data_IF_648803356001
#
_entry.id   IF_648803356001
#
_cell.length_a   1.000
_cell.length_b   1.000
_cell.length_c   1.000
_cell.angle_alpha   90.00
_cell.angle_beta   90.00
_cell.angle_gamma   90.00
#
_symmetry.space_group_name_H-M   'P 1'
#
loop_
_entity.id
_entity.type
_entity.pdbx_description
1 polymer ?
#
# COMPACT_ATOMS: atom_id res chain seq x y z
N UNK A 1 31.58 75.94 53.86
CA UNK A 1 31.46 74.54 53.78
C UNK A 1 30.57 74.22 52.41
N UNK A 2 31.58 73.93 51.87
CA UNK A 2 31.18 73.25 50.23
C UNK A 2 31.40 71.50 50.35
N UNK A 3 30.18 70.92 49.83
CA UNK A 3 29.92 69.55 49.77
C UNK A 3 30.64 69.24 48.34
N UNK A 4 31.41 68.25 48.15
CA UNK A 4 31.66 67.58 46.37
C UNK A 4 31.34 66.68 46.35
N UNK A 5 30.50 66.68 45.26
CA UNK A 5 29.71 65.58 45.35
C UNK A 5 30.62 64.85 44.14
N UNK A 6 30.88 63.11 44.34
CA UNK A 6 31.66 62.45 43.44
C UNK A 6 31.09 61.69 42.35
N UNK A 7 30.91 61.97 41.18
CA UNK A 7 30.52 61.20 40.39
C UNK A 7 31.08 60.53 39.67
N UNK A 8 30.48 59.09 39.89
CA UNK A 8 30.67 57.89 39.82
C UNK A 8 30.59 57.43 38.51
N UNK A 9 30.70 57.82 37.11
CA UNK A 9 30.66 56.81 35.74
C UNK A 9 31.32 55.70 35.40
N UNK A 10 30.00 54.65 35.84
CA UNK A 10 30.09 53.17 35.90
C UNK A 10 30.17 53.08 34.19
N UNK A 11 31.21 53.09 33.50
CA UNK A 11 31.28 52.35 31.71
C UNK A 11 31.06 51.06 32.13
N UNK A 12 29.87 50.45 31.59
CA UNK A 12 29.54 49.16 30.93
C UNK A 12 29.48 49.13 30.20
N UNK A 13 30.63 48.64 29.66
CA UNK A 13 31.14 47.77 28.02
C UNK A 13 29.97 46.41 27.58
N UNK A 14 29.39 46.48 27.09
CA UNK A 14 28.66 45.21 26.95
C UNK A 14 28.90 44.71 25.85
N UNK A 15 30.09 43.84 25.72
CA UNK A 15 30.32 43.15 24.47
C UNK A 15 28.96 42.39 24.08
N UNK A 16 28.36 42.78 23.19
CA UNK A 16 27.10 42.04 22.51
C UNK A 16 28.50 41.37 21.58
N UNK A 17 28.52 39.72 21.75
CA UNK A 17 28.90 38.48 21.05
C UNK A 17 27.43 38.11 20.33
N UNK A 18 27.48 38.86 18.99
CA UNK A 18 26.78 38.53 18.18
C UNK A 18 27.63 36.63 18.00
N UNK A 19 26.65 36.02 18.43
CA UNK A 19 26.76 34.08 18.14
C UNK A 19 26.02 33.98 16.46
N UNK A 20 27.02 34.11 15.52
CA UNK A 20 26.61 33.45 14.27
C UNK A 20 26.14 32.46 14.42
N UNK A 21 24.91 32.17 14.73
CA UNK A 21 24.35 30.82 14.08
C UNK A 21 25.14 30.52 13.32
N UNK A 22 26.17 29.56 12.82
CA UNK A 22 26.09 28.85 11.27
C UNK A 22 24.76 27.82 11.54
N UNK A 23 24.16 28.42 10.23
CA UNK A 23 23.47 27.33 9.93
C UNK A 23 24.25 26.26 9.43
N UNK A 24 24.60 25.30 10.17
CA UNK A 24 24.97 23.97 10.00
C UNK A 24 24.01 23.64 8.46
N UNK A 25 24.27 23.96 7.15
CA UNK A 25 23.29 23.55 6.24
C UNK A 25 23.28 21.83 6.17
N UNK A 26 22.38 21.44 7.17
CA UNK A 26 22.05 20.04 7.19
C UNK A 26 22.26 19.50 5.39
N UNK A 27 22.80 18.61 5.13
CA UNK A 27 23.03 17.75 4.05
C UNK A 27 21.88 17.84 3.57
N UNK A 28 20.92 17.83 2.81
CA UNK A 28 19.50 17.70 1.70
C UNK A 28 19.82 16.11 2.20
N UNK A 29 18.75 15.87 2.68
CA UNK A 29 18.19 14.63 3.02
C UNK A 29 18.22 13.66 1.12
N UNK A 30 19.08 12.59 1.09
CA UNK A 30 18.73 12.39 -0.29
C UNK A 30 17.85 11.55 -0.27
N UNK A 31 16.78 11.85 -1.13
CA UNK A 31 15.36 11.04 -1.42
C UNK A 31 15.68 9.70 -2.30
N UNK A 32 15.45 8.55 -1.57
CA UNK A 32 15.50 7.55 -2.72
C UNK A 32 13.66 6.48 -2.90
N UNK A 33 13.88 6.59 -3.92
CA UNK A 33 12.61 5.73 -5.02
C UNK A 33 12.80 4.71 -5.82
N UNK A 34 11.76 3.80 -5.80
CA UNK A 34 11.88 3.18 -6.95
C UNK A 34 10.97 3.39 -7.90
N UNK A 35 10.92 4.30 -9.22
CA UNK A 35 10.50 4.52 -10.30
C UNK A 35 10.60 3.98 -11.60
N UNK A 36 9.67 4.04 -12.51
CA UNK A 36 9.27 3.37 -13.42
C UNK A 36 8.29 4.74 -14.24
N UNK A 37 9.22 4.74 -15.70
CA UNK A 37 8.05 5.50 -16.60
C UNK A 37 7.39 4.78 -17.43
N UNK A 38 6.81 3.74 -17.24
CA UNK A 38 5.86 2.54 -17.75
C UNK A 38 5.09 2.06 -16.97
N UNK A 39 3.76 1.46 -17.16
CA UNK A 39 3.26 0.75 -16.23
C UNK A 39 3.46 -0.85 -15.83
N UNK A 40 3.30 -1.44 -15.40
CA UNK A 40 3.67 -2.62 -15.02
C UNK A 40 2.94 -3.54 -16.23
N UNK A 41 3.38 -4.24 -17.05
CA UNK A 41 2.85 -5.32 -18.06
C UNK A 41 1.96 -5.69 -17.64
N UNK A 42 0.99 -5.94 -18.87
CA UNK A 42 -0.42 -7.37 -18.46
C UNK A 42 -0.80 -8.36 -19.40
N UNK A 43 0.50 -9.07 -18.69
CA UNK A 43 0.63 -10.71 -19.43
C UNK A 43 0.14 -11.65 -18.60
N UNK A 44 -0.78 -11.44 -17.48
CA UNK A 44 -1.25 -12.39 -16.51
C UNK A 44 -0.42 -13.41 -16.14
N UNK A 45 -1.22 -14.05 -15.54
CA UNK A 45 -0.29 -15.22 -14.30
C UNK A 45 0.13 -16.36 -15.70
N UNK A 46 1.15 -17.08 -16.05
CA UNK A 46 1.93 -18.15 -16.51
C UNK A 46 1.50 -19.24 -15.79
N UNK A 47 0.25 -20.14 -16.57
CA UNK A 47 0.21 -21.24 -15.59
C UNK A 47 1.15 -22.59 -15.72
N UNK A 48 1.66 -22.62 -17.20
CA UNK A 48 2.47 -23.55 -17.40
C UNK A 48 3.90 -23.53 -16.62
N UNK A 49 4.49 -22.76 -16.39
CA UNK A 49 5.79 -22.37 -15.30
C UNK A 49 5.43 -23.11 -14.01
N UNK A 50 6.64 -23.46 -13.56
CA UNK A 50 6.77 -24.56 -12.78
C UNK A 50 7.89 -23.79 -11.96
N UNK A 51 7.78 -23.29 -10.59
CA UNK A 51 8.92 -22.92 -9.94
C UNK A 51 9.41 -24.13 -9.22
N UNK A 52 10.03 -24.71 -8.83
CA UNK A 52 10.21 -25.66 -7.32
C UNK A 52 9.89 -25.10 -6.11
N UNK A 53 9.39 -25.39 -5.47
CA UNK A 53 8.97 -25.37 -4.25
C UNK A 53 8.04 -23.64 -3.98
N UNK A 54 8.06 -23.45 -5.04
CA UNK A 54 7.04 -22.22 -5.18
C UNK A 54 5.08 -22.56 -6.00
N UNK A 55 5.49 -24.14 -6.30
CA UNK A 55 3.83 -24.24 -7.28
C UNK A 55 3.32 -23.05 -7.85
N UNK A 56 2.26 -23.23 -8.87
CA UNK A 56 1.44 -22.40 -10.21
C UNK A 56 0.75 -21.94 -9.76
N UNK A 57 0.23 -20.62 -9.61
CA UNK A 57 0.67 -19.84 -10.98
C UNK A 57 1.77 -19.30 -10.65
N UNK A 58 2.69 -19.25 -11.77
CA UNK A 58 3.81 -17.89 -11.79
C UNK A 58 3.15 -16.79 -12.40
N UNK A 59 3.37 -15.86 -11.31
CA UNK A 59 3.11 -14.37 -11.77
C UNK A 59 4.07 -13.30 -12.17
N UNK A 60 5.08 -13.51 -13.30
CA UNK A 60 6.05 -12.46 -13.56
C UNK A 60 5.88 -11.20 -13.38
N UNK A 61 4.05 -10.53 -13.39
CA UNK A 61 4.36 -9.07 -13.84
C UNK A 61 4.24 -8.80 -11.95
N UNK A 62 3.54 -9.39 -11.28
CA UNK A 62 3.59 -9.61 -9.86
C UNK A 62 5.13 -9.65 -8.99
N UNK A 63 6.14 -10.39 -9.71
CA UNK A 63 7.26 -10.51 -8.84
C UNK A 63 8.43 -9.24 -9.64
N UNK A 64 8.13 -9.07 -10.86
CA UNK A 64 9.37 -8.35 -11.05
C UNK A 64 8.52 -6.92 -11.43
N UNK A 65 7.12 -6.24 -11.25
CA UNK A 65 7.00 -5.11 -11.88
C UNK A 65 6.23 -4.04 -10.58
N UNK A 66 5.09 -5.30 -10.09
CA UNK A 66 4.81 -4.75 -8.69
C UNK A 66 5.47 -4.15 -7.49
N UNK A 67 4.77 -3.08 -7.16
CA UNK A 67 5.35 -2.41 -6.38
C UNK A 67 4.72 -2.76 -4.72
N UNK A 68 5.60 -2.96 -3.55
CA UNK A 68 5.03 -3.50 -2.10
C UNK A 68 4.61 -2.32 -1.37
N UNK A 69 3.18 -2.37 -0.56
CA UNK A 69 3.03 -1.63 0.62
C UNK A 69 2.71 -2.41 1.80
N UNK A 70 3.09 -2.02 2.90
CA UNK A 70 2.57 -3.19 4.49
C UNK A 70 2.47 -2.05 4.64
N UNK A 71 1.95 -2.54 6.50
CA UNK A 71 1.86 -2.18 7.67
C UNK A 71 1.55 -3.05 8.68
N UNK A 72 2.32 -4.23 8.21
CA UNK A 72 2.71 -5.58 9.77
C UNK A 72 1.51 -6.46 9.56
N UNK A 73 0.08 -5.75 9.11
CA UNK A 73 -0.97 -6.54 9.54
C UNK A 73 -1.72 -6.75 8.07
N UNK A 74 -1.55 -5.52 6.88
CA UNK A 74 -2.04 -5.94 5.70
C UNK A 74 -1.05 -5.24 4.83
N UNK A 75 -0.43 -5.91 3.62
CA UNK A 75 0.07 -5.49 2.85
C UNK A 75 -0.48 -5.45 0.82
N UNK A 76 -0.27 -5.02 0.45
CA UNK A 76 -0.64 -4.67 -1.05
C UNK A 76 0.56 -4.54 -1.74
N UNK A 77 -0.01 -5.22 -3.41
CA UNK A 77 1.71 -4.64 -4.32
C UNK A 77 0.52 -3.92 -5.17
N UNK A 78 0.44 -3.20 -5.98
CA UNK A 78 0.63 -1.79 -6.72
C UNK A 78 0.98 -2.19 -8.36
N UNK A 79 0.18 -2.32 -9.60
CA UNK A 79 1.25 -2.28 -10.68
C UNK A 79 1.33 -0.98 -11.25
N UNK A 80 0.36 0.35 -11.35
CA UNK A 80 0.50 0.99 -11.79
C UNK A 80 -0.19 1.40 -13.18
N UNK A 81 -1.32 0.24 -13.70
CA UNK A 81 -1.79 0.25 -14.81
C UNK A 81 -2.82 1.31 -15.12
N UNK A 82 -3.27 2.24 -16.20
CA UNK A 82 -4.30 3.13 -16.60
C UNK A 82 -5.60 2.91 -16.82
N UNK A 83 -5.55 1.57 -17.75
CA UNK A 83 -6.75 0.34 -17.91
C UNK A 83 -7.57 -0.22 -17.40
N UNK A 84 -6.58 -0.84 -16.45
CA UNK A 84 -7.66 -1.32 -15.24
C UNK A 84 -6.21 -1.56 -14.07
N UNK A 85 -6.16 -0.75 -13.29
CA UNK A 85 -5.34 -1.02 -12.25
C UNK A 85 -5.52 -2.17 -11.61
N UNK A 86 -4.45 -3.02 -10.99
CA UNK A 86 -4.56 -4.39 -10.10
C UNK A 86 -3.96 -3.95 -8.88
N UNK A 87 -4.51 -4.66 -7.94
CA UNK A 87 -3.73 -4.31 -6.64
C UNK A 87 -3.96 -5.83 -5.88
N UNK A 88 -3.24 -6.11 -5.65
CA UNK A 88 -3.66 -7.66 -5.15
C UNK A 88 -2.64 -7.12 -3.38
N UNK A 89 -3.98 -7.93 -2.57
CA UNK A 89 -3.72 -7.49 -1.24
C UNK A 89 -3.88 -8.36 -0.47
N UNK A 90 -3.22 -8.86 0.68
CA UNK A 90 -2.98 -9.93 1.77
C UNK A 90 -2.96 -9.24 3.14
N UNK A 91 -3.36 -10.54 3.90
CA UNK A 91 -3.42 -10.59 5.54
C UNK A 91 -2.58 -11.30 5.63
N UNK A 92 -1.60 -10.80 7.27
CA UNK A 92 -0.50 -11.33 7.50
C UNK A 92 -1.24 -12.52 8.21
N UNK A 93 -2.10 -13.24 8.60
CA UNK A 93 -2.75 -14.09 9.20
C UNK A 93 -3.92 -15.17 8.21
N UNK A 94 -4.69 -14.93 7.06
CA UNK A 94 -4.69 -15.31 6.00
C UNK A 94 -4.02 -16.79 5.64
N UNK A 95 -4.52 -18.02 5.87
CA UNK A 95 -3.54 -19.21 5.60
C UNK A 95 -4.49 -20.24 5.16
N UNK A 96 -3.70 -20.92 3.72
CA UNK A 96 -4.50 -22.33 3.53
C UNK A 96 -3.32 -23.22 3.97
N UNK A 97 -3.67 -24.92 3.42
CA UNK A 97 -2.92 -26.38 4.10
C UNK A 97 -1.70 -25.82 3.41
N UNK A 98 -0.96 -25.06 2.73
CA UNK A 98 0.17 -25.14 2.43
C UNK A 98 0.37 -26.49 1.44
N UNK A 99 1.75 -26.75 0.95
CA UNK A 99 1.86 -27.96 0.23
C UNK A 99 1.86 -29.36 1.16
N UNK A 100 2.69 -29.15 2.48
CA UNK A 100 3.15 -29.89 3.47
C UNK A 100 1.81 -29.96 4.28
N UNK A 101 0.73 -29.19 4.51
CA UNK A 101 -0.25 -29.32 5.68
C UNK A 101 0.15 -28.69 6.95
N UNK A 102 1.26 -27.98 6.92
CA UNK A 102 1.48 -26.53 7.83
C UNK A 102 1.58 -25.77 7.90
N UNK A 103 0.44 -25.03 7.00
CA UNK A 103 0.08 -23.79 6.14
C UNK A 103 0.85 -22.77 5.73
N UNK A 104 -0.07 -21.92 4.78
CA UNK A 104 0.97 -21.03 3.69
C UNK A 104 -0.09 -19.87 4.07
N UNK A 105 0.78 -18.97 3.99
CA UNK A 105 0.02 -17.50 3.76
C UNK A 105 -0.28 -17.59 2.17
N UNK A 106 -1.12 -16.92 2.03
CA UNK A 106 -2.50 -17.03 0.64
C UNK A 106 -3.01 -15.41 0.23
N UNK A 107 -2.76 -14.69 -0.92
CA UNK A 107 -3.57 -13.60 -1.15
C UNK A 107 -5.51 -13.39 -0.73
N UNK A 108 -5.28 -12.10 -0.14
CA UNK A 108 -6.47 -12.07 0.59
C UNK A 108 -7.51 -11.91 -0.48
N UNK A 109 -7.49 -11.11 -1.84
CA UNK A 109 -8.23 -10.02 -2.37
C UNK A 109 -7.43 -9.90 -3.75
N UNK A 110 -8.03 -9.56 -4.96
CA UNK A 110 -7.50 -8.80 -6.00
C UNK A 110 -8.67 -7.42 -6.15
N UNK A 111 -8.16 -5.92 -5.98
CA UNK A 111 -8.82 -5.09 -6.13
C UNK A 111 -8.36 -4.13 -7.63
N UNK A 112 -9.64 -4.19 -8.14
CA UNK A 112 -9.33 -3.76 -9.96
C UNK A 112 -9.82 -2.22 -9.38
N UNK A 113 -9.36 -1.44 -10.09
CA UNK A 113 -9.98 -0.20 -10.45
C UNK A 113 -9.83 -0.03 -12.38
N UNK A 114 -10.83 -0.29 -12.94
CA UNK A 114 -11.54 0.19 -14.46
C UNK A 114 -11.43 1.40 -14.49
N UNK A 115 -10.45 2.05 -14.92
CA UNK A 115 -10.28 3.64 -15.31
C UNK A 115 -10.76 3.91 -16.71
N UNK A 116 -9.82 2.65 -17.40
CA UNK A 116 -10.18 3.08 -19.57
C UNK A 116 -9.31 4.08 -19.54
N UNK A 117 -8.14 4.11 -19.37
CA UNK A 117 -7.51 5.46 -19.87
C UNK A 117 -6.42 4.72 -20.41
N UNK A 118 -6.76 5.72 -21.57
CA UNK A 118 -5.78 5.39 -22.81
C UNK A 118 -5.01 6.48 -23.47
N UNK A 119 -3.76 6.28 -24.20
CA UNK A 119 -3.13 7.41 -25.13
C UNK A 119 -2.80 8.09 -23.78
N UNK A 120 -2.37 8.27 -22.83
CA UNK A 120 -2.01 9.17 -21.97
C UNK A 120 -0.29 9.55 -22.23
N UNK A 121 0.02 10.45 -21.63
CA UNK A 121 1.55 10.96 -21.88
C UNK A 121 2.03 11.10 -20.01
N UNK A 122 3.62 11.66 -20.08
CA UNK A 122 3.85 11.78 -19.14
C UNK A 122 4.11 10.58 -18.07
N UNK A 123 3.61 9.80 -18.11
CA UNK A 123 3.57 8.70 -17.52
C UNK A 123 5.06 8.79 -16.49
N UNK A 124 4.57 8.18 -14.86
CA UNK A 124 5.35 7.82 -13.68
C UNK A 124 4.77 7.22 -12.65
N UNK A 125 5.22 5.91 -12.55
CA UNK A 125 5.21 5.22 -11.00
C UNK A 125 5.95 5.36 -10.07
N UNK A 126 6.17 5.30 -9.24
CA UNK A 126 7.04 5.85 -7.94
C UNK A 126 6.49 4.54 -6.34
N UNK A 127 7.53 4.13 -5.93
CA UNK A 127 7.64 3.69 -4.56
C UNK A 127 8.31 4.86 -3.77
N UNK A 128 7.99 6.08 -3.13
CA UNK A 128 8.99 6.52 -2.65
C UNK A 128 9.50 5.77 -0.69
N UNK A 129 10.47 5.39 -0.78
CA UNK A 129 10.68 4.79 0.32
C UNK A 129 11.01 5.72 1.90
N UNK A 130 11.26 6.83 1.43
CA UNK A 130 11.67 7.83 2.52
C UNK A 130 9.76 7.80 3.25
N UNK A 131 9.20 8.26 2.45
CA UNK A 131 7.67 8.21 2.80
C UNK A 131 6.59 6.79 2.78
N UNK A 132 7.20 5.60 2.00
CA UNK A 132 6.43 4.09 2.11
C UNK A 132 4.72 5.01 1.56
N UNK A 133 4.99 5.51 0.33
CA UNK A 133 3.60 5.87 -0.43
C UNK A 133 4.33 5.49 -1.90
N UNK A 134 3.32 4.82 -2.39
CA UNK A 134 3.32 4.35 -3.62
C UNK A 134 2.34 5.76 -4.53
N UNK A 135 3.23 5.95 -6.00
CA UNK A 135 2.47 6.64 -6.91
C UNK A 135 2.50 6.76 -8.20
N UNK A 136 1.14 6.75 -8.92
CA UNK A 136 0.83 7.09 -10.06
C UNK A 136 0.43 8.72 -10.89
N UNK A 137 1.19 8.46 -11.83
CA UNK A 137 1.25 10.38 -12.47
C UNK A 137 0.97 9.99 -14.21
N UNK A 138 0.22 10.79 -14.77
CA UNK A 138 0.09 10.65 -16.08
C UNK A 138 -0.66 12.32 -16.67
N UNK A 139 -0.77 12.39 -17.68
CA UNK A 139 -1.64 13.17 -18.44
C UNK A 139 -2.27 12.36 -19.61
N UNK A 140 -3.64 12.76 -19.83
CA UNK A 140 -4.46 12.58 -20.72
C UNK A 140 -5.69 13.65 -20.71
N UNK A 141 -6.01 13.38 -22.01
CA UNK A 141 -6.40 15.02 -22.51
C UNK A 141 -6.44 15.86 -22.03
N UNK A 142 -5.30 16.53 -21.76
CA UNK A 142 -5.14 18.01 -20.91
C UNK A 142 -5.61 17.89 -19.55
N UNK A 143 -5.89 16.28 -18.85
CA UNK A 143 -6.10 16.60 -17.38
C UNK A 143 -4.63 15.85 -16.81
N UNK A 144 -4.34 16.15 -15.94
CA UNK A 144 -3.16 15.86 -14.98
C UNK A 144 -3.87 15.13 -13.51
N UNK A 145 -3.92 13.72 -13.78
CA UNK A 145 -4.19 12.21 -13.29
C UNK A 145 -3.48 12.42 -11.86
N UNK A 146 -3.37 12.02 -10.88
CA UNK A 146 -2.68 11.11 -9.55
C UNK A 146 -2.89 10.61 -8.91
N UNK A 147 -3.04 9.41 -8.71
CA UNK A 147 -3.06 8.28 -7.72
C UNK A 147 -2.47 8.12 -6.44
N UNK A 148 -2.82 7.71 -5.33
CA UNK A 148 -1.70 7.29 -4.14
C UNK A 148 -1.86 6.44 -3.43
N UNK A 149 -1.48 5.60 -3.23
CA UNK A 149 -1.13 4.21 -2.09
C UNK A 149 -0.28 4.22 -0.82
N UNK A 150 -0.81 3.82 0.44
CA UNK A 150 -0.16 3.94 1.25
C UNK A 150 -0.94 3.00 2.66
N UNK A 151 0.13 1.81 2.91
CA UNK A 151 -0.91 1.61 4.48
C UNK A 151 -0.60 2.01 5.63
N UNK A 152 -1.25 2.84 6.34
CA UNK A 152 -1.61 2.81 7.55
C UNK A 152 -1.48 2.31 8.57
N UNK A 153 -0.28 2.40 9.32
CA UNK A 153 0.01 1.64 10.52
C UNK A 153 -0.76 1.96 11.95
N UNK A 154 -1.37 3.45 11.72
CA UNK A 154 -1.84 3.88 13.23
C UNK A 154 -3.18 3.52 12.82
N UNK A 155 -3.86 3.78 11.58
CA UNK A 155 -4.79 3.65 11.36
C UNK A 155 -5.61 2.20 10.52
N UNK A 156 -4.64 1.37 10.30
CA UNK A 156 -4.84 0.13 10.24
C UNK A 156 -5.66 -0.57 8.91
N UNK A 157 -5.38 0.65 8.01
CA UNK A 157 -5.72 0.78 6.49
C UNK A 157 -5.10 0.73 5.60
N UNK A 158 -5.53 0.56 4.18
CA UNK A 158 -4.85 0.69 2.66
C UNK A 158 -5.52 2.19 2.44
N UNK A 159 -5.11 2.46 2.43
CA UNK A 159 -5.40 4.09 1.61
C UNK A 159 -4.87 4.15 0.00
N UNK A 160 -6.37 4.61 -0.82
CA UNK A 160 -6.45 4.43 -1.99
C UNK A 160 -6.32 5.86 -2.24
N UNK A 161 -5.73 7.12 -3.01
CA UNK A 161 -6.80 8.65 -3.16
C UNK A 161 -6.40 8.94 -5.18
N UNK A 162 -7.62 8.84 -5.70
CA UNK A 162 -7.82 9.56 -6.72
C UNK A 162 -8.10 10.91 -6.96
N UNK A 163 -6.70 11.81 -7.57
CA UNK A 163 -7.43 13.41 -7.86
C UNK A 163 -7.35 13.12 -9.44
N UNK A 164 -8.00 14.79 -9.86
CA UNK A 164 -7.20 14.79 -11.09
C UNK A 164 -7.07 16.32 -11.15
N UNK A 165 -6.40 17.10 -12.08
CA UNK A 165 -6.56 18.85 -11.79
C UNK A 165 -7.46 19.27 -12.15
N UNK A 166 -8.43 18.94 -12.81
CA UNK A 166 -10.04 19.12 -13.28
C UNK A 166 -11.11 18.94 -12.23
N UNK A 167 -11.91 19.40 -11.95
CA UNK A 167 -13.46 18.82 -11.74
C UNK A 167 -13.87 17.75 -12.23
N UNK A 168 -14.84 17.12 -12.14
CA UNK A 168 -15.47 16.11 -12.71
C UNK A 168 -14.92 14.69 -13.47
N UNK A 169 -13.89 14.81 -13.36
CA UNK A 169 -12.61 13.69 -14.04
C UNK A 169 -12.78 12.20 -13.65
N UNK A 170 -12.80 11.80 -12.01
CA UNK A 170 -12.47 10.72 -11.83
C UNK A 170 -13.86 10.08 -12.37
N UNK A 171 -13.29 9.11 -12.95
CA UNK A 171 -14.22 7.95 -13.46
C UNK A 171 -13.75 6.90 -12.90
N UNK A 172 -14.36 5.50 -12.81
CA UNK A 172 -13.93 4.57 -11.87
C UNK A 172 -14.77 3.01 -11.58
N UNK A 173 -15.01 1.88 -12.14
CA UNK A 173 -15.23 1.08 -11.40
C UNK A 173 -14.66 0.40 -10.18
N UNK A 174 -14.84 0.33 -9.23
CA UNK A 174 -13.74 -0.21 -8.20
C UNK A 174 -14.65 -2.15 -8.18
N UNK A 175 -13.99 -3.12 -8.54
CA UNK A 175 -14.32 -4.59 -8.04
C UNK A 175 -13.27 -5.04 -7.14
N UNK A 176 -13.54 -5.74 -5.96
CA UNK A 176 -12.61 -7.03 -5.79
C UNK A 176 -13.07 -8.44 -6.40
N UNK A 177 -12.14 -9.35 -6.45
CA UNK A 177 -12.41 -10.96 -6.70
C UNK A 177 -11.88 -11.42 -5.78
N UNK A 178 -11.97 -12.20 -5.12
CA UNK A 178 -11.92 -13.30 -4.27
C UNK A 178 -10.62 -14.37 -5.36
N UNK A 179 -9.21 -14.55 -5.23
CA UNK A 179 -8.92 -15.43 -5.85
C UNK A 179 -9.44 -16.84 -5.30
N UNK A 180 -8.45 -17.73 -6.13
CA UNK A 180 -8.80 -19.27 -5.91
C UNK A 180 -10.10 -20.03 -4.93
N UNK A 181 -10.94 -19.23 -5.21
CA UNK A 181 -12.21 -19.99 -5.34
C UNK A 181 -12.35 -21.34 -5.50
N UNK A 182 -12.94 -22.17 -5.08
CA UNK A 182 -13.42 -23.74 -5.04
C UNK A 182 -13.85 -24.19 -6.19
N UNK A 183 -14.80 -23.07 -6.72
CA UNK A 183 -15.85 -23.31 -8.25
C UNK A 183 -15.34 -22.55 -9.20
N UNK A 184 -14.33 -22.13 -9.21
CA UNK A 184 -13.97 -21.04 -9.90
C UNK A 184 -13.29 -21.62 -11.96
N UNK A 185 -14.47 -21.89 -12.45
CA UNK A 185 -13.76 -21.82 -13.59
C UNK A 185 -12.98 -21.45 -14.89
N UNK A 186 -12.53 -19.97 -14.06
CA UNK A 186 -11.66 -19.23 -14.87
C UNK A 186 -10.33 -19.52 -14.23
N UNK A 187 -10.57 -20.11 -13.44
CA UNK A 187 -8.82 -20.02 -12.92
C UNK A 187 -8.28 -21.99 -13.29
N UNK A 188 -7.61 -22.30 -14.46
CA UNK A 188 -7.15 -23.23 -14.15
C UNK A 188 -6.12 -23.97 -13.36
N UNK A 189 -5.99 -23.09 -11.85
CA UNK A 189 -5.43 -23.91 -10.92
C UNK A 189 -6.86 -24.09 -9.97
N UNK A 190 -6.46 -25.26 -9.09
CA UNK A 190 -7.04 -25.74 -7.96
C UNK A 190 -7.56 -24.81 -6.89
N UNK A 191 -8.61 -24.50 -6.41
CA UNK A 191 -8.90 -23.49 -5.69
C UNK A 191 -7.88 -24.34 -4.23
N UNK A 192 -7.78 -23.41 -3.47
CA UNK A 192 -6.92 -23.28 -2.04
C UNK A 192 -7.89 -23.57 -1.09
N UNK A 193 -9.00 -24.20 -1.06
CA UNK A 193 -10.12 -24.48 -0.05
C UNK A 193 -11.06 -23.46 0.63
N UNK A 194 -10.72 -22.12 -0.05
CA UNK A 194 -11.51 -20.75 0.23
C UNK A 194 -12.66 -20.89 -0.29
N UNK A 195 -13.80 -20.53 0.41
CA UNK A 195 -15.11 -20.01 -0.16
C UNK A 195 -15.33 -18.62 0.46
N UNK A 196 -16.26 -17.55 -0.80
CA UNK A 196 -16.18 -16.36 -0.12
C UNK A 196 -17.77 -15.45 -1.26
N UNK A 197 -17.94 -14.53 -1.00
CA UNK A 197 -18.57 -13.37 -1.54
C UNK A 197 -18.18 -12.07 -1.19
N UNK A 198 -18.07 -11.59 -2.52
CA UNK A 198 -18.26 -9.95 -2.46
C UNK A 198 -19.65 -9.20 -2.61
N UNK A 199 -19.86 -9.08 -1.96
CA UNK A 199 -21.04 -7.82 -2.40
C UNK A 199 -21.37 -6.17 -2.14
N UNK A 200 -21.98 -5.61 -3.00
CA UNK A 200 -21.61 -4.07 -2.87
C UNK A 200 -23.05 -3.80 -2.10
N UNK A 201 -22.69 -2.55 -1.16
CA UNK A 201 -24.33 -2.00 -0.87
C UNK A 201 -23.81 -0.36 -0.32
N UNK A 202 -24.78 0.28 -0.82
CA UNK A 202 -24.09 1.80 -0.50
C UNK A 202 -22.59 2.64 -0.86
N UNK A 203 -21.98 2.53 0.09
CA UNK A 203 -20.69 3.44 -0.03
C UNK A 203 -19.68 1.87 -0.14
N UNK A 204 -19.89 1.00 0.25
CA UNK A 204 -18.96 -0.38 1.03
C UNK A 204 -19.30 -1.59 0.12
N UNK A 205 -18.17 -2.11 0.00
CA UNK A 205 -17.86 -3.11 -0.71
C UNK A 205 -17.28 -4.26 0.22
N UNK A 206 -18.17 -5.36 0.65
CA UNK A 206 -17.64 -6.63 1.26
C UNK A 206 -17.07 -7.50 0.89
N UNK A 207 -16.29 -8.25 1.59
CA UNK A 207 -15.38 -9.43 0.69
C UNK A 207 -15.57 -10.58 1.82
N UNK A 208 -16.24 -11.71 2.28
CA UNK A 208 -16.35 -12.70 3.44
C UNK A 208 -16.56 -13.85 3.08
N UNK A 209 -15.67 -14.89 4.25
CA UNK A 209 -15.26 -15.83 3.54
C UNK A 209 -15.12 -16.62 4.94
N UNK A 210 -14.48 -17.99 4.22
CA UNK A 210 -13.96 -18.88 4.93
C UNK A 210 -13.04 -20.19 4.51
N UNK A 211 -11.75 -19.80 5.04
CA UNK A 211 -11.00 -21.51 4.68
C UNK A 211 -11.16 -22.73 5.37
N UNK A 212 -10.78 -23.41 4.35
CA UNK A 212 -11.13 -24.99 4.72
C UNK A 212 -9.72 -25.36 6.29
N UNK A 213 -8.72 -24.70 5.93
CA UNK A 213 -8.15 -24.84 6.30
C UNK A 213 -8.13 -24.16 7.89
N UNK A 214 -8.60 -25.17 9.20
CA UNK A 214 -8.72 -24.22 10.40
C UNK A 214 -10.15 -23.71 10.36
N UNK A 215 -10.76 -23.88 9.61
CA UNK A 215 -11.90 -22.83 9.04
C UNK A 215 -11.53 -21.61 9.54
N UNK A 216 -10.74 -20.81 8.98
CA UNK A 216 -10.50 -19.22 8.89
C UNK A 216 -11.19 -18.24 8.61
N UNK A 217 -12.44 -18.26 9.36
CA UNK A 217 -13.57 -16.97 8.84
C UNK A 217 -12.20 -15.79 8.47
N UNK A 218 -12.46 -14.92 7.24
CA UNK A 218 -11.93 -13.89 6.81
C UNK A 218 -13.16 -13.04 6.08
N UNK A 219 -12.32 -11.80 6.50
CA UNK A 219 -13.43 -10.34 5.88
C UNK A 219 -12.66 -9.06 5.71
N UNK A 220 -13.11 -8.75 4.39
CA UNK A 220 -12.41 -7.11 3.74
C UNK A 220 -13.49 -6.17 3.77
N UNK A 221 -12.91 -5.22 4.32
CA UNK A 221 -14.12 -4.28 3.53
C UNK A 221 -13.55 -2.91 2.99
N UNK A 222 -14.23 -2.34 1.78
CA UNK A 222 -13.61 -1.27 0.89
C UNK A 222 -15.05 -0.44 0.96
N UNK A 223 -14.59 0.48 1.55
CA UNK A 223 -14.87 2.33 1.59
C UNK A 223 -14.80 3.19 0.72
N UNK A 224 -15.75 3.23 -0.29
CA UNK A 224 -15.81 4.39 -1.35
C UNK A 224 -16.33 5.63 -0.74
N UNK A 225 -15.64 6.99 -1.24
CA UNK A 225 -16.04 8.64 -0.14
C UNK A 225 -15.29 9.21 -2.09
N UNK A 226 -16.50 9.20 -2.87
CA UNK A 226 -16.21 10.51 -3.38
C UNK A 226 -16.37 12.11 -3.03
N UNK A 227 -15.49 12.81 -3.84
CA UNK A 227 -16.17 13.98 -3.88
C UNK A 227 -16.68 14.52 -4.84
N UNK A 228 -18.17 14.71 -5.14
CA UNK A 228 -19.07 14.97 -6.11
C UNK A 228 -19.20 13.52 -6.67
N UNK A 229 -19.43 14.23 -7.99
CA UNK A 229 -19.85 12.85 -8.86
C UNK A 229 -21.11 11.80 -8.17
N UNK A 230 -21.23 10.65 -9.05
CA UNK A 230 -22.38 10.17 -8.70
C UNK A 230 -21.51 8.23 -8.21
N UNK A 231 -22.64 7.40 -7.54
CA UNK A 231 -22.20 6.18 -7.33
C UNK A 231 -23.54 5.25 -8.04
N UNK A 232 -23.17 4.23 -8.59
CA UNK A 232 -24.11 2.94 -9.12
C UNK A 232 -23.41 1.64 -8.19
N UNK A 233 -24.39 1.27 -7.17
CA UNK A 233 -23.79 0.10 -6.62
C UNK A 233 -24.20 -1.37 -7.74
N UNK A 234 -23.82 -2.48 -8.01
CA UNK A 234 -23.70 -3.57 -8.98
C UNK A 234 -23.46 -5.04 -8.23
N UNK A 235 -24.16 -5.38 -7.57
CA UNK A 235 -24.34 -6.82 -7.29
C UNK A 235 -24.81 -8.15 -8.08
N UNK A 236 -23.94 -9.27 -8.43
CA UNK A 236 -24.80 -10.32 -8.99
C UNK A 236 -25.74 -11.00 -8.04
N UNK A 237 -26.24 -12.05 -8.33
CA UNK A 237 -27.17 -12.72 -7.94
C UNK A 237 -26.85 -13.33 -6.80
N UNK A 238 -25.38 -13.99 -7.40
CA UNK A 238 -24.32 -14.72 -6.68
C UNK A 238 -23.94 -14.88 -5.66
N UNK A 239 -23.88 -13.10 -5.50
CA UNK A 239 -22.65 -12.32 -4.61
C UNK A 239 -21.25 -12.89 -4.69
N UNK A 240 -20.87 -12.66 -5.54
CA UNK A 240 -19.70 -13.33 -6.74
C UNK A 240 -18.52 -11.50 -6.83
N UNK A 241 -19.61 -10.91 -7.84
CA UNK A 241 -18.98 -9.82 -8.45
C UNK A 241 -19.77 -8.30 -7.77
N UNK A 242 -19.68 -8.00 -6.75
CA UNK A 242 -19.98 -6.71 -6.21
C UNK A 242 -19.05 -5.82 -6.64
N UNK A 243 -19.61 -4.60 -6.65
CA UNK A 243 -18.56 -3.69 -7.87
C UNK A 243 -19.11 -2.05 -7.41
N UNK A 244 -18.87 -1.17 -6.81
CA UNK A 244 -19.26 0.30 -7.29
C UNK A 244 -18.37 1.06 -8.14
N UNK A 245 -19.34 1.44 -8.95
CA UNK A 245 -19.14 2.37 -10.26
C UNK A 245 -19.23 3.99 -9.67
N UNK A 246 -18.09 4.39 -9.70
CA UNK A 246 -18.28 6.04 -9.53
C UNK A 246 -17.83 6.89 -11.11
N UNK A 247 -18.82 7.85 -11.10
CA UNK A 247 -18.39 8.68 -12.42
C UNK A 247 -18.47 10.34 -12.06
N UNK A 248 -17.73 10.81 -12.87
CA UNK A 248 -17.87 12.13 -12.75
C UNK A 248 -17.25 13.02 -11.09
N UNK A 249 -16.20 12.35 -9.94
CA UNK A 249 -15.94 12.84 -9.22
C UNK A 249 -15.37 13.79 -9.28
N UNK A 250 -14.59 15.03 -8.11
CA UNK A 250 -13.41 15.61 -8.39
C UNK A 250 -12.30 14.82 -8.05
N UNK A 251 -12.41 14.16 -6.74
CA UNK A 251 -11.84 13.36 -5.96
C UNK A 251 -12.23 12.29 -5.61
N UNK A 252 -11.54 11.00 -5.44
CA UNK A 252 -11.76 9.36 -4.84
C UNK A 252 -10.86 9.01 -3.79
N UNK A 253 -11.48 8.93 -2.54
CA UNK A 253 -10.84 8.00 -1.11
C UNK A 253 -11.28 6.84 -1.47
N UNK A 254 -10.63 5.71 -1.02
CA UNK A 254 -10.67 4.28 -1.30
C UNK A 254 -10.16 4.19 0.17
N UNK A 255 -10.87 3.03 0.59
CA UNK A 255 -10.21 2.71 2.28
C UNK A 255 -10.30 1.22 2.49
N UNK A 256 -9.33 0.80 2.63
CA UNK A 256 -9.01 -0.94 3.15
C UNK A 256 -8.89 -1.54 4.28
N UNK A 257 -10.04 -2.18 4.60
CA UNK A 257 -9.37 -2.69 6.31
C UNK A 257 -9.52 -4.86 5.58
N UNK A 258 -9.10 -5.36 6.56
CA UNK A 258 -8.68 -6.28 6.34
C UNK A 258 -8.97 -7.47 7.38
N UNK A 259 -9.35 -8.75 7.86
CA UNK A 259 -8.85 -9.14 8.59
C UNK A 259 -9.26 -10.64 8.89
N UNK A 260 -8.68 -11.92 9.69
CA UNK A 260 -9.25 -12.57 9.84
C UNK A 260 -9.50 -13.01 11.45
N UNK A 261 -10.60 -14.20 11.81
CA UNK A 261 -10.84 -14.90 13.05
C UNK A 261 -9.50 -15.84 13.72
N UNK A 262 -8.60 -15.75 12.97
CA UNK A 262 -6.68 -16.40 13.64
C UNK A 262 -6.38 -15.20 14.56
N UNK A 263 -6.20 -16.57 15.51
CA UNK A 263 -5.67 -15.96 17.10
C UNK A 263 -4.65 -16.33 17.24
N UNK A 264 -3.39 -16.32 17.72
CA UNK A 264 -2.21 -17.05 18.25
C UNK A 264 -2.52 -17.78 19.73
N UNK A 265 -3.20 -19.19 19.74
CA UNK A 265 -3.73 -19.82 21.02
C UNK A 265 -3.52 -20.81 21.08
N UNK A 266 -3.14 -21.06 22.69
CA UNK A 266 -2.34 -22.89 22.59
C UNK A 266 -3.60 -24.20 21.76
N UNK A 267 -4.68 -23.72 21.41
CA UNK A 267 -5.56 -24.72 20.37
C UNK A 267 -5.05 -24.84 19.46
N UNK A 268 -4.31 -23.87 18.47
CA UNK A 268 -4.12 -23.80 17.65
C UNK A 268 -3.05 -24.96 17.42
N UNK A 269 -2.48 -25.48 18.73
CA UNK A 269 -1.14 -26.41 18.81
C UNK A 269 -1.54 -27.78 19.56
N UNK A 270 -2.33 -27.72 19.83
CA UNK A 270 -2.78 -28.72 20.70
C UNK A 270 -4.18 -29.31 20.34
N UNK A 271 -4.84 -29.01 20.04
CA UNK A 271 -6.54 -29.22 19.12
C UNK A 271 -6.39 -30.42 18.27
N UNK A 272 -6.33 -31.56 18.49
CA UNK A 272 -6.07 -32.57 17.21
C UNK A 272 -7.22 -31.97 15.96
N UNK A 273 -8.30 -31.88 16.47
CA UNK A 273 -9.26 -31.36 14.95
C UNK A 273 -9.03 -30.20 14.36
N UNK A 274 -8.84 -30.08 13.27
CA UNK A 274 -7.88 -28.64 12.76
C UNK A 274 -9.59 -27.97 12.91
N UNK A 275 -11.07 -28.42 12.40
CA UNK A 275 -12.04 -27.57 12.96
C UNK A 275 -12.09 -26.73 13.88
N UNK A 276 -11.83 -27.63 14.99
CA UNK A 276 -11.77 -27.25 16.39
C UNK A 276 -10.76 -26.10 16.92
N UNK A 277 -9.75 -25.90 15.83
CA UNK A 277 -8.63 -24.83 16.79
C UNK A 277 -8.96 -23.33 17.06
N UNK A 278 -10.00 -22.77 16.47
CA UNK A 278 -10.61 -21.65 16.26
C UNK A 278 -11.91 -21.18 16.77
N UNK A 279 -12.31 -22.45 17.22
CA UNK A 279 -13.76 -22.05 17.97
C UNK A 279 -14.19 -20.86 18.49
N UNK A 280 -13.55 -20.74 19.05
CA UNK A 280 -13.45 -20.03 20.59
C UNK A 280 -13.09 -18.32 20.05
N UNK A 281 -12.72 -18.15 18.64
CA UNK A 281 -12.54 -17.32 18.03
C UNK A 281 -13.78 -16.41 17.65
N UNK A 282 -13.53 -14.83 17.26
CA UNK A 282 -15.27 -14.23 17.16
C UNK A 282 -14.72 -13.98 15.61
N UNK A 283 -15.55 -14.11 15.23
CA UNK A 283 -15.89 -13.37 13.36
C UNK A 283 -14.96 -11.66 12.95
N UNK A 284 -14.01 -11.87 12.08
CA UNK A 284 -13.27 -10.65 12.22
C UNK A 284 -14.45 -8.81 11.94
N UNK A 285 -16.00 -9.61 11.46
CA UNK A 285 -16.74 -8.49 11.33
C UNK A 285 -16.66 -7.05 11.82
N UNK A 286 -16.72 -7.19 13.41
CA UNK A 286 -16.63 -5.83 13.78
C UNK A 286 -15.65 -5.54 14.14
N UNK A 287 -14.28 -5.95 14.09
CA UNK A 287 -13.05 -5.59 14.18
C UNK A 287 -12.73 -4.87 12.69
N UNK A 288 -12.80 -5.28 12.19
CA UNK A 288 -13.07 -4.71 10.46
C UNK A 288 -13.59 -3.23 9.92
N UNK A 289 -15.21 -3.28 10.91
CA UNK A 289 -16.19 -2.46 10.61
C UNK A 289 -15.78 -1.32 11.48
N UNK A 290 -15.19 -1.63 12.70
CA UNK A 290 -14.89 -0.43 13.29
C UNK A 290 -13.56 0.15 12.62
N UNK A 291 -12.39 -0.13 12.12
CA UNK A 291 -11.42 0.49 11.96
C UNK A 291 -12.10 1.22 10.50
N UNK A 292 -12.60 0.58 9.58
CA UNK A 292 -12.94 1.56 8.26
C UNK A 292 -13.81 2.79 8.75
N UNK A 293 -15.01 2.55 9.89
CA UNK A 293 -15.93 3.55 10.15
C UNK A 293 -14.71 4.82 11.18
N UNK A 294 -13.62 4.17 11.74
CA UNK A 294 -12.67 5.01 12.06
C UNK A 294 -11.85 5.53 11.54
N UNK A 295 -11.47 4.93 10.39
CA UNK A 295 -10.58 5.51 9.14
C UNK A 295 -11.29 6.62 8.16
N UNK A 296 -13.07 5.90 8.07
CA UNK A 296 -13.86 7.27 7.45
C UNK A 296 -14.14 8.78 8.22
N UNK A 297 -13.76 8.86 9.21
CA UNK A 297 -13.92 9.94 9.77
C UNK A 297 -12.74 10.94 9.54
N UNK A 298 -12.09 10.47 9.02
CA UNK A 298 -10.81 11.08 8.75
C UNK A 298 -10.36 11.80 7.26
N UNK A 299 -9.80 13.14 6.86
CA UNK A 299 -9.62 13.26 5.88
C UNK A 299 -8.11 12.67 5.52
N UNK A 300 -8.14 12.62 3.82
CA UNK A 300 -6.95 12.46 3.59
C UNK A 300 -5.85 12.73 4.10
N UNK A 301 -5.76 14.12 4.52
CA UNK A 301 -4.71 14.60 4.91
C UNK A 301 -4.26 14.22 5.87
N UNK A 302 -5.08 14.02 7.10
CA UNK A 302 -5.00 13.29 8.29
C UNK A 302 -4.88 12.09 8.55
N UNK A 303 -4.68 10.97 7.34
CA UNK A 303 -4.63 9.46 7.22
C UNK A 303 -3.32 9.99 6.86
N UNK A 304 -2.64 10.53 6.03
CA UNK A 304 -0.98 10.85 5.20
C UNK A 304 -0.67 10.97 6.26
N UNK A 305 -0.86 12.24 7.19
CA UNK A 305 -0.01 12.91 8.25
C UNK A 305 0.18 11.94 9.42
N UNK A 306 -0.77 11.11 10.00
CA UNK A 306 -0.57 9.46 10.94
C UNK A 306 0.12 8.90 10.25
N UNK A 307 0.27 8.30 8.97
CA UNK A 307 1.31 7.37 8.33
C UNK A 307 2.83 8.05 8.26
N UNK A 308 3.02 8.93 7.34
CA UNK A 308 4.36 9.78 7.49
C UNK A 308 4.72 9.94 9.21
N UNK A 309 3.91 10.23 10.16
CA UNK A 309 4.52 10.78 11.72
C UNK A 309 5.46 9.36 12.48
N UNK A 310 4.21 7.96 11.85
CA UNK A 310 4.57 6.70 12.40
C UNK A 310 6.33 6.71 11.42
N UNK A 311 6.02 6.14 9.79
CA UNK A 311 6.83 5.57 9.36
C UNK A 311 7.96 6.43 9.76
N UNK A 312 8.07 7.78 9.44
CA UNK A 312 9.36 8.12 8.89
C UNK A 312 10.28 8.14 10.12
N UNK A 313 9.42 8.21 11.84
CA UNK A 313 9.66 7.70 12.79
C UNK A 313 11.23 6.65 12.81
N UNK A 314 10.58 6.04 12.47
CA UNK A 314 11.27 4.14 11.73
C UNK A 314 12.72 4.66 11.02
N UNK A 315 12.00 5.10 9.37
CA UNK A 315 13.08 4.95 8.57
C UNK A 315 14.08 6.32 8.30
N UNK A 316 13.88 7.32 9.17
CA UNK A 316 14.79 8.46 9.78
C UNK A 316 16.31 8.33 10.55
N UNK A 317 16.02 6.98 11.69
CA UNK A 317 16.97 6.28 12.70
C UNK A 317 18.17 5.84 11.86
N UNK A 318 17.94 5.98 10.41
CA UNK A 318 18.97 5.53 9.61
C UNK A 318 19.32 6.09 8.12
N UNK A 319 20.50 6.23 7.89
CA UNK A 319 20.81 6.63 6.65
C UNK A 319 22.41 6.25 6.19
N UNK A 320 22.27 5.83 4.87
CA UNK A 320 23.88 5.38 4.50
C UNK A 320 24.18 6.47 3.14
N UNK A 321 24.83 6.99 2.91
CA UNK A 321 25.43 7.77 1.65
C UNK A 321 26.92 7.33 1.09
N UNK A 322 26.86 6.99 -0.14
CA UNK A 322 28.23 6.13 -0.59
C UNK A 322 28.57 7.61 -1.28
N UNK A 323 28.09 8.32 -1.90
CA UNK A 323 28.61 9.21 -2.65
C UNK A 323 27.39 9.40 -3.84
N UNK A 324 26.47 8.68 -4.04
CA UNK A 324 26.20 8.10 -5.43
C UNK A 324 25.15 9.17 -6.13
N UNK A 325 25.02 9.75 -7.13
CA UNK A 325 23.91 11.11 -7.69
C UNK A 325 23.05 10.05 -8.12
N UNK A 326 21.49 10.89 -7.70
CA UNK A 326 20.86 10.48 -8.07
C UNK A 326 20.00 10.27 -9.78
N UNK A 327 20.16 9.42 -10.18
CA UNK A 327 20.30 9.07 -11.95
C UNK A 327 18.93 9.27 -12.24
N UNK A 328 18.68 10.22 -13.52
CA UNK A 328 17.49 10.53 -14.32
C UNK A 328 17.07 9.45 -14.91
N UNK A 329 17.59 8.08 -15.10
CA UNK A 329 16.92 7.31 -15.39
C UNK A 329 15.67 6.37 -14.52
N UNK A 330 14.74 5.61 -14.98
CA UNK A 330 14.16 4.79 -14.53
C UNK A 330 15.21 3.76 -13.57
N UNK A 331 14.28 2.89 -12.85
CA UNK A 331 14.63 1.80 -11.68
C UNK A 331 15.19 0.51 -12.25
N UNK A 332 14.51 0.00 -13.87
CA UNK A 332 14.58 -0.72 -14.31
C UNK A 332 16.06 -0.83 -15.36
N UNK A 333 16.11 0.41 -16.05
CA UNK A 333 17.42 0.49 -16.58
C UNK A 333 18.48 1.21 -16.06
N UNK A 334 18.57 0.96 -14.75
CA UNK A 334 19.68 1.53 -13.72
C UNK A 334 20.31 0.40 -13.02
N UNK A 335 18.92 -0.84 -13.15
CA UNK A 335 19.61 -2.43 -12.68
C UNK A 335 19.76 -2.93 -14.01
N UNK A 336 19.17 -2.57 -15.09
CA UNK A 336 20.43 -3.11 -16.38
C UNK A 336 21.51 -3.05 -16.88
N UNK A 337 21.68 -1.34 -16.43
CA UNK A 337 23.08 -0.97 -16.43
C UNK A 337 24.07 -1.64 -15.66
N UNK A 338 23.97 -1.97 -14.57
CA UNK A 338 24.29 -2.31 -12.88
C UNK A 338 24.65 -4.10 -13.42
N UNK A 339 23.94 -4.68 -14.31
CA UNK A 339 24.25 -6.20 -14.72
C UNK A 339 24.94 -6.08 -15.47
N UNK A 340 25.29 -5.07 -16.53
CA UNK A 340 26.14 -5.06 -17.60
C UNK A 340 27.51 -4.44 -17.27
N UNK A 341 27.88 -4.32 -15.98
CA UNK A 341 28.96 -3.96 -14.75
C UNK A 341 29.22 -2.62 -14.58
N UNK A 342 28.33 -1.64 -15.47
CA UNK A 342 28.55 -0.12 -14.63
C UNK A 342 28.15 -0.02 -13.50
N UNK A 343 29.02 -0.04 -12.75
CA UNK A 343 28.73 0.36 -11.39
C UNK A 343 28.13 1.60 -11.15
N UNK A 344 26.96 1.25 -9.83
CA UNK A 344 26.28 3.10 -9.18
C UNK A 344 26.05 3.14 -7.99
N UNK A 345 26.85 4.02 -7.47
CA UNK A 345 26.13 3.54 -6.18
C UNK A 345 25.34 4.43 -5.26
N UNK A 346 24.81 5.13 -6.04
CA UNK A 346 22.95 5.67 -5.80
C UNK A 346 22.00 3.80 -5.89
N UNK A 347 22.29 3.13 -6.87
CA UNK A 347 21.77 1.79 -7.14
C UNK A 347 21.81 0.96 -5.88
N UNK A 348 23.34 0.81 -5.18
CA UNK A 348 23.49 0.41 -3.92
C UNK A 348 23.07 0.55 -2.38
N UNK A 349 23.03 1.92 -2.11
CA UNK A 349 22.09 2.73 -1.23
C UNK A 349 20.61 2.81 -1.75
N UNK A 350 20.31 2.67 -2.42
CA UNK A 350 18.73 2.43 -2.95
C UNK A 350 18.75 0.56 -2.31
N UNK A 351 19.18 -0.12 -3.08
CA UNK A 351 18.72 -1.18 -2.29
C UNK A 351 19.05 -1.56 -1.10
N UNK A 352 20.11 -0.93 -0.36
CA UNK A 352 20.06 -1.15 1.11
C UNK A 352 18.77 -0.05 1.68
N UNK A 353 18.74 0.43 1.16
CA UNK A 353 17.28 1.53 1.74
C UNK A 353 15.85 0.66 1.28
N UNK A 354 15.98 0.17 0.49
CA UNK A 354 14.66 -1.02 0.15
C UNK A 354 14.71 -1.99 1.06
N UNK A 355 15.63 -2.41 1.28
CA UNK A 355 15.76 -3.97 2.24
C UNK A 355 15.17 -3.37 3.54
N UNK A 356 15.58 -1.78 4.41
CA UNK A 356 15.08 -1.55 5.47
C UNK A 356 13.32 -1.15 5.00
N UNK A 357 13.21 -0.09 4.24
CA UNK A 357 11.85 -0.36 3.76
C UNK A 357 10.72 -1.19 4.19
N UNK A 358 11.55 -2.29 3.02
CA UNK A 358 10.47 -4.06 3.48
C UNK A 358 10.21 -4.36 4.93
N UNK A 359 11.45 -4.02 5.60
CA UNK A 359 11.70 -4.72 7.54
C UNK A 359 10.73 -3.79 7.89
N UNK A 360 10.43 -2.49 7.43
CA UNK A 360 9.68 -1.85 8.11
C UNK A 360 8.49 -1.83 7.88
N UNK A 361 7.93 -2.13 6.63
CA UNK A 361 6.89 -1.99 5.86
C UNK A 361 6.02 -3.41 6.65
N UNK A 362 6.40 -4.82 7.01
CA UNK A 362 6.69 -5.99 7.25
C UNK A 362 6.17 -6.33 9.15
N UNK A 363 6.86 -5.16 9.53
CA UNK A 363 6.81 -5.09 11.41
C UNK A 363 5.49 -4.83 11.68
#
# INVERSE_FOLDING_TARGET
MQKCVFLVVVLSCTLLFKVTEAQINQPVQKKYALWYDAPAPNRGADYSIEIPGRGKPFDADWENWSLPLGNGYLGATVFGRNDTERIQLTENSLSNKGLWGIGSLTGFAELYLDLDHHGYTHYKRELSLDSAISSVKYDLDGVHYTRKYFASYPDKVLVVQLTASQPGKITVNVRPIIPFLRNSDTMAVKGDGRSGKVMANGDLITINGQMEYYKIDYEGQIKIIPSGGQQLVSSDVDGQKGSIRVTGADSLLILISLGTNYALKASVFTEPDPGKKLQATVHPHQKVSSIIQAAAKKSFQELLANHLKDYTTLYGRVNIDLGGVIPTIPTDQLLDNYKKGLANQYLEELYFQYGRYLLISSS
#
